data_IF_566435457623
#
_entry.id   IF_566435457623
#
_cell.length_a   1.000
_cell.length_b   1.000
_cell.length_c   1.000
_cell.angle_alpha   90.00
_cell.angle_beta   90.00
_cell.angle_gamma   90.00
#
_symmetry.space_group_name_H-M   'P 1'
#
loop_
_entity.id
_entity.type
_entity.pdbx_description
1 polymer ?
#
# COMPACT_ATOMS: atom_id res chain seq x y z
N UNK A 1 0.62 -14.76 7.71
CA UNK A 1 -0.70 -14.84 8.39
C UNK A 1 -0.80 -13.39 8.63
N UNK A 2 -1.81 -12.92 8.97
CA UNK A 2 -2.41 -11.73 9.70
C UNK A 2 -3.14 -11.93 10.74
N UNK A 3 -3.15 -10.55 12.12
CA UNK A 3 -3.96 -10.58 13.04
C UNK A 3 -4.55 -8.92 13.36
N UNK A 4 -5.70 -9.03 13.40
CA UNK A 4 -6.20 -7.47 13.57
C UNK A 4 -7.74 -7.83 14.61
N UNK A 5 -7.35 -6.79 15.42
CA UNK A 5 -8.18 -6.27 16.55
C UNK A 5 -9.58 -5.21 15.84
N UNK A 6 -10.60 -5.16 16.03
CA UNK A 6 -11.47 -4.25 15.87
C UNK A 6 -12.37 -3.96 17.01
N UNK A 7 -11.69 -3.12 17.63
CA UNK A 7 -12.41 -3.16 18.83
C UNK A 7 -14.08 -2.38 18.97
N UNK A 8 -14.11 -1.88 18.04
CA UNK A 8 -15.76 -1.45 17.90
C UNK A 8 -16.78 -2.45 17.47
N UNK A 9 -16.69 -3.33 16.52
CA UNK A 9 -17.09 -4.72 16.39
C UNK A 9 -16.80 -5.70 17.51
N UNK A 10 -15.84 -5.56 18.35
CA UNK A 10 -15.58 -6.99 19.47
C UNK A 10 -14.88 -8.37 18.43
N UNK A 11 -14.58 -8.07 17.01
CA UNK A 11 -14.10 -9.13 16.31
C UNK A 11 -12.48 -9.13 16.67
N UNK A 12 -11.88 -10.13 16.36
CA UNK A 12 -10.22 -10.42 16.11
C UNK A 12 -10.24 -11.32 15.19
N UNK A 13 -9.62 -10.41 13.80
CA UNK A 13 -9.86 -11.53 12.55
C UNK A 13 -8.36 -12.32 12.70
N UNK A 14 -7.95 -13.51 12.33
CA UNK A 14 -6.64 -14.08 12.08
C UNK A 14 -6.54 -14.55 10.51
N UNK A 15 -5.33 -14.97 9.95
CA UNK A 15 -6.28 -15.17 8.76
C UNK A 15 -4.81 -15.50 7.69
N UNK A 16 -4.73 -15.83 6.27
CA UNK A 16 -3.42 -16.07 5.40
C UNK A 16 -3.83 -14.36 4.69
N UNK A 17 -2.85 -13.76 4.96
CA UNK A 17 -2.88 -12.64 3.74
C UNK A 17 -3.19 -12.36 2.45
N UNK A 18 -3.06 -13.40 1.82
CA UNK A 18 -3.13 -13.79 0.48
C UNK A 18 -4.99 -14.36 0.06
N UNK A 19 -5.87 -14.03 0.79
CA UNK A 19 -7.12 -14.34 0.90
C UNK A 19 -8.28 -13.33 0.76
N UNK A 20 -8.72 -12.91 -0.72
CA UNK A 20 -9.77 -12.09 -0.62
C UNK A 20 -10.86 -12.39 -0.11
N UNK A 21 -11.16 -11.31 1.19
CA UNK A 21 -12.78 -11.51 1.07
C UNK A 21 -13.43 -10.21 0.65
N UNK A 22 -14.49 -10.52 -0.03
CA UNK A 22 -15.77 -9.65 -0.01
C UNK A 22 -16.79 -9.41 0.67
N UNK A 23 -16.54 -8.78 2.01
CA UNK A 23 -17.74 -8.60 3.12
C UNK A 23 -18.50 -7.66 2.46
N UNK A 24 -19.75 -7.16 2.96
CA UNK A 24 -20.36 -6.19 2.85
C UNK A 24 -19.74 -4.49 3.88
N UNK A 25 -19.63 -5.03 4.71
CA UNK A 25 -18.85 -4.37 5.72
C UNK A 25 -17.37 -3.75 5.01
N UNK A 26 -16.70 -2.56 4.89
CA UNK A 26 -15.60 -2.32 3.87
C UNK A 26 -14.77 -2.59 5.14
N UNK A 27 -14.41 -2.40 6.49
CA UNK A 27 -13.57 -2.81 7.17
C UNK A 27 -12.96 -3.47 6.94
N UNK A 28 -13.71 -5.20 7.28
CA UNK A 28 -13.75 -6.27 7.22
C UNK A 28 -12.87 -6.85 5.84
N UNK A 29 -12.57 -6.09 4.77
CA UNK A 29 -12.11 -5.93 3.22
C UNK A 29 -10.46 -5.29 3.45
N UNK A 30 -10.23 -4.63 5.14
CA UNK A 30 -9.29 -4.10 5.39
C UNK A 30 -7.92 -5.07 5.09
N UNK A 31 -6.96 -5.21 4.11
CA UNK A 31 -5.89 -6.34 4.39
C UNK A 31 -4.38 -5.83 4.63
N UNK A 32 -3.61 -6.44 5.73
CA UNK A 32 -2.12 -5.77 6.10
C UNK A 32 -1.40 -5.19 4.97
N UNK A 33 -1.45 -6.27 3.76
CA UNK A 33 -0.72 -5.57 2.71
C UNK A 33 -1.17 -4.40 2.00
N UNK A 34 -2.53 -4.09 2.03
CA UNK A 34 -2.68 -2.88 1.32
C UNK A 34 -2.27 -1.77 2.14
N UNK A 35 -2.12 -1.92 3.27
CA UNK A 35 -1.41 -1.38 4.38
C UNK A 35 0.44 -0.86 4.01
N UNK A 36 0.62 -1.95 4.07
CA UNK A 36 2.18 -2.47 3.70
C UNK A 36 2.60 -1.88 2.10
N UNK A 37 1.87 -1.79 1.39
CA UNK A 37 1.99 -1.15 0.15
C UNK A 37 2.01 0.09 -0.02
N UNK A 38 1.43 0.94 0.74
CA UNK A 38 1.13 2.32 1.22
C UNK A 38 2.38 2.48 1.72
N UNK A 39 2.54 2.06 2.54
CA UNK A 39 4.12 2.39 3.83
C UNK A 39 5.44 1.90 3.51
N UNK A 40 5.31 0.72 2.19
CA UNK A 40 6.82 0.47 2.18
C UNK A 40 6.76 0.84 0.14
N UNK A 41 7.41 1.41 -0.22
CA UNK A 41 7.52 1.44 -1.93
C UNK A 41 8.53 0.09 -2.33
N UNK A 42 7.60 -0.52 -2.73
CA UNK A 42 8.16 -1.51 -3.42
C UNK A 42 9.42 -1.05 -4.47
N UNK A 43 10.50 -2.00 -4.79
CA UNK A 43 11.17 -1.43 -5.81
C UNK A 43 11.24 -1.99 -7.19
N UNK A 44 11.37 -1.23 -7.72
CA UNK A 44 10.73 -1.11 -9.63
C UNK A 44 12.01 -2.26 -9.94
N UNK A 45 11.54 -3.35 -10.26
CA UNK A 45 12.67 -4.53 -10.92
C UNK A 45 12.50 -4.78 -12.55
N UNK A 46 13.68 -3.12 -12.33
CA UNK A 46 14.08 -2.98 -13.96
C UNK A 46 14.97 -4.25 -14.23
N UNK A 47 15.67 -4.52 -13.84
CA UNK A 47 16.42 -5.87 -14.35
C UNK A 47 15.66 -7.52 -15.02
N UNK A 48 14.54 -7.09 -14.55
CA UNK A 48 13.40 -8.66 -15.37
C UNK A 48 12.89 -8.55 -16.64
N UNK A 49 12.87 -9.96 -16.70
CA UNK A 49 12.56 -9.68 -18.22
C UNK A 49 10.93 -9.47 -18.47
N UNK A 50 10.21 -10.14 -17.18
CA UNK A 50 9.12 -10.14 -17.42
C UNK A 50 8.33 -8.43 -17.56
N UNK A 51 9.17 -7.28 -17.03
CA UNK A 51 8.76 -6.17 -16.30
C UNK A 51 9.41 -5.44 -17.63
N UNK A 52 8.34 -4.51 -17.78
CA UNK A 52 9.31 -3.22 -18.75
C UNK A 52 8.77 -1.77 -17.82
N UNK A 53 9.46 -0.82 -17.07
CA UNK A 53 9.17 0.37 -17.08
C UNK A 53 9.61 0.96 -18.63
N UNK A 54 8.82 2.56 -17.94
CA UNK A 54 8.97 3.54 -19.18
C UNK A 54 8.42 4.84 -18.41
N UNK A 55 8.53 5.90 -18.77
CA UNK A 55 8.89 7.77 -18.39
C UNK A 55 7.67 8.07 -19.09
N UNK A 56 6.62 8.81 -18.59
CA UNK A 56 6.34 10.03 -19.27
C UNK A 56 6.41 10.88 -17.96
N UNK A 57 6.28 12.38 -19.34
CA UNK A 57 6.13 13.32 -18.25
C UNK A 57 4.44 14.01 -17.77
N UNK A 58 3.71 14.42 -17.08
CA UNK A 58 2.75 15.01 -16.81
C UNK A 58 3.23 16.53 -16.24
N UNK A 59 1.58 17.59 -16.29
CA UNK A 59 1.75 18.37 -15.52
C UNK A 59 0.17 18.99 -14.67
N UNK A 60 0.05 19.60 -13.60
CA UNK A 60 -1.10 20.25 -13.37
C UNK A 60 -0.92 21.56 -13.40
N UNK A 61 -2.17 22.29 -12.52
CA UNK A 61 -1.81 23.54 -12.29
C UNK A 61 -0.84 23.66 -11.17
N UNK A 62 0.22 23.25 -10.66
CA UNK A 62 0.70 23.34 -9.82
C UNK A 62 1.64 23.01 -10.06
N UNK A 63 2.26 21.34 -10.39
CA UNK A 63 3.40 20.77 -10.28
C UNK A 63 3.77 19.64 -11.93
N UNK A 64 4.88 19.65 -12.01
CA UNK A 64 5.42 18.93 -12.88
C UNK A 64 5.49 17.50 -12.37
N UNK A 65 5.64 16.31 -13.56
CA UNK A 65 5.65 15.06 -12.77
C UNK A 65 6.09 13.98 -13.58
N UNK A 66 7.50 13.37 -13.33
CA UNK A 66 7.71 12.43 -13.53
C UNK A 66 6.64 10.86 -13.61
N UNK A 67 6.38 10.62 -14.44
CA UNK A 67 5.39 9.27 -14.35
C UNK A 67 6.01 8.23 -14.63
N UNK A 68 6.45 7.21 -13.58
CA UNK A 68 7.23 6.09 -13.91
C UNK A 68 6.03 4.77 -14.14
N UNK A 69 5.85 4.38 -15.06
CA UNK A 69 4.82 3.21 -15.30
C UNK A 69 5.56 1.84 -15.40
N UNK A 70 4.82 0.69 -15.29
CA UNK A 70 5.32 -0.49 -15.00
C UNK A 70 4.23 -1.36 -16.32
N UNK A 71 5.29 -1.56 -17.04
CA UNK A 71 4.36 -3.14 -18.19
C UNK A 71 4.91 -4.36 -17.40
N UNK A 72 3.58 -5.26 -17.41
CA UNK A 72 4.00 -6.71 -17.21
C UNK A 72 3.83 -7.12 -18.38
N UNK A 73 4.72 -8.02 -19.03
CA UNK A 73 4.64 -8.42 -20.07
C UNK A 73 4.33 -10.01 -20.02
N UNK A 74 3.70 -10.75 -18.94
CA UNK A 74 3.49 -12.22 -18.58
C UNK A 74 2.91 -13.24 -20.30
N UNK A 75 4.03 -14.10 -20.82
CA UNK A 75 3.47 -15.05 -21.73
C UNK A 75 4.11 -14.33 -22.94
N UNK A 76 3.39 -13.11 -23.62
CA UNK A 76 4.26 -12.63 -24.62
C UNK A 76 3.37 -10.48 -24.71
N UNK A 77 4.38 -10.39 -25.78
CA UNK A 77 4.28 -8.79 -25.98
C UNK A 77 2.33 -8.50 -26.23
N UNK A 78 1.68 -9.70 -26.52
CA UNK A 78 0.09 -9.02 -26.80
C UNK A 78 -0.77 -9.42 -25.86
N UNK A 79 0.02 -9.78 -24.41
CA UNK A 79 -0.72 -9.72 -23.18
C UNK A 79 0.14 -8.69 -22.44
N UNK A 80 0.73 -7.71 -22.97
CA UNK A 80 1.01 -6.57 -22.11
C UNK A 80 0.13 -5.81 -21.23
N UNK A 81 -0.03 -5.34 -20.23
CA UNK A 81 -0.96 -4.73 -18.92
C UNK A 81 0.15 -3.60 -18.01
N UNK A 82 -0.58 -2.65 -18.08
CA UNK A 82 -0.06 -1.96 -17.18
C UNK A 82 -0.53 -2.00 -15.43
N UNK A 83 0.38 -2.89 -14.91
CA UNK A 83 0.49 -2.77 -13.77
C UNK A 83 0.65 -1.91 -12.21
N UNK A 84 1.48 -0.72 -12.94
CA UNK A 84 1.64 0.05 -11.41
C UNK A 84 2.00 1.10 -12.47
N UNK A 85 1.49 2.87 -11.85
CA UNK A 85 2.35 3.74 -12.19
C UNK A 85 2.95 4.81 -10.65
N UNK A 86 3.99 5.45 -10.82
CA UNK A 86 5.00 5.74 -9.76
C UNK A 86 5.15 7.50 -10.22
N UNK A 87 4.41 8.47 -9.24
CA UNK A 87 4.14 9.80 -9.71
C UNK A 87 5.44 10.60 -8.83
N UNK A 88 6.17 11.34 -9.42
CA UNK A 88 7.63 11.83 -8.91
C UNK A 88 7.33 13.45 -9.22
N UNK A 89 7.08 14.10 -7.99
CA UNK A 89 7.15 15.53 -8.42
C UNK A 89 8.88 16.21 -8.94
N UNK A 90 9.03 16.78 -10.10
CA UNK A 90 10.10 17.14 -10.64
C UNK A 90 10.94 18.19 -9.43
N UNK A 91 10.13 18.94 -9.15
CA UNK A 91 10.85 19.60 -7.82
C UNK A 91 11.78 19.43 -6.93
N UNK A 92 10.98 18.09 -6.29
CA UNK A 92 11.68 17.31 -5.23
C UNK A 92 11.77 16.35 -5.21
N UNK A 93 11.90 15.70 -6.99
CA UNK A 93 12.10 14.53 -6.66
C UNK A 93 11.68 13.48 -5.88
N UNK A 94 10.55 13.81 -5.09
CA UNK A 94 9.53 12.94 -3.78
C UNK A 94 8.20 12.27 -5.11
N UNK A 95 8.43 10.80 -4.57
CA UNK A 95 7.07 10.13 -5.06
C UNK A 95 5.89 10.92 -4.21
N UNK A 96 4.77 11.33 -5.30
CA UNK A 96 3.51 11.56 -4.74
C UNK A 96 2.64 10.88 -4.58
N UNK A 97 2.66 9.92 -5.19
CA UNK A 97 1.24 9.02 -6.06
C UNK A 97 1.64 7.40 -6.13
N UNK A 98 1.09 6.71 -6.11
CA UNK A 98 1.36 5.30 -6.44
C UNK A 98 0.08 5.04 -6.96
N UNK A 99 0.05 3.90 -8.19
CA UNK A 99 -1.28 3.38 -8.71
C UNK A 99 -0.98 2.38 -9.25
N UNK A 100 -2.00 1.00 -8.59
CA UNK A 100 -1.97 -0.52 -9.14
C UNK A 100 -2.93 -0.38 -9.88
N UNK A 101 -2.95 -1.19 -11.30
CA UNK A 101 -3.62 -1.45 -11.80
C UNK A 101 -3.65 -3.48 -12.33
N UNK A 102 -5.08 -3.45 -12.72
CA UNK A 102 -5.33 -5.30 -12.87
C UNK A 102 -6.07 -5.01 -13.65
N UNK A 103 -5.76 -5.85 -14.78
CA UNK A 103 -6.76 -6.23 -15.95
C UNK A 103 -7.04 -4.77 -16.68
N UNK A 104 -5.83 -3.75 -16.66
CA UNK A 104 -6.40 -2.58 -16.93
C UNK A 104 -7.26 -1.30 -15.76
N UNK A 105 -7.68 -1.77 -15.52
CA UNK A 105 -8.79 -1.16 -14.01
C UNK A 105 -7.67 -0.64 -12.97
N UNK A 106 -7.92 0.86 -12.84
CA UNK A 106 -7.26 1.54 -11.49
C UNK A 106 -8.00 0.39 -10.07
N UNK A 107 -7.19 -0.31 -9.31
CA UNK A 107 -7.54 -1.06 -8.27
C UNK A 107 -7.15 -0.57 -7.30
N UNK A 108 -5.47 0.50 -6.93
CA UNK A 108 -5.39 1.29 -6.07
C UNK A 108 -4.77 2.28 -6.40
N UNK A 109 -5.30 3.47 -5.71
CA UNK A 109 -4.20 4.60 -5.73
C UNK A 109 -3.66 4.86 -4.09
N UNK A 110 -2.34 5.30 -4.40
CA UNK A 110 -1.84 5.82 -2.69
C UNK A 110 -1.64 7.24 -3.17
N UNK A 111 -1.82 8.46 -2.15
CA UNK A 111 -1.29 9.38 -2.29
C UNK A 111 -0.51 9.92 -1.23
N UNK A 112 0.39 10.72 -1.03
CA UNK A 112 1.42 11.03 -0.15
C UNK A 112 1.80 12.45 0.15
N UNK A 113 1.58 12.51 1.37
CA UNK A 113 1.53 14.08 1.53
C UNK A 113 3.07 14.51 1.81
N UNK A 114 2.55 15.92 2.84
CA UNK A 114 4.33 16.50 3.06
C UNK A 114 4.94 15.29 4.34
N UNK A 115 6.47 14.68 3.55
CA UNK A 115 7.06 13.96 4.51
C UNK A 115 7.08 14.80 5.99
N UNK A 116 7.71 14.20 6.86
CA UNK A 116 8.30 13.89 8.30
C UNK A 116 9.74 13.93 8.07
N UNK A 117 10.68 14.77 9.04
CA UNK A 117 12.16 14.01 9.05
C UNK A 117 11.97 13.51 10.45
N UNK A 118 12.35 12.03 10.22
CA UNK A 118 12.53 11.34 11.48
C UNK A 118 14.10 10.66 11.32
N UNK A 119 14.75 10.50 12.00
CA UNK A 119 16.33 10.30 12.20
C UNK A 119 16.99 10.89 10.83
N UNK A 120 17.12 11.91 10.70
CA UNK A 120 17.41 12.59 9.31
C UNK A 120 17.25 11.79 8.33
N UNK A 121 16.04 11.30 8.13
CA UNK A 121 15.37 11.06 6.61
C UNK A 121 13.81 10.91 6.65
N UNK A 122 13.72 11.45 5.44
CA UNK A 122 12.10 11.84 5.23
C UNK A 122 11.57 10.91 4.79
N UNK A 123 10.66 10.66 5.75
CA UNK A 123 9.26 9.90 5.47
C UNK A 123 7.91 10.38 5.22
N UNK A 124 7.11 9.42 4.47
CA UNK A 124 5.89 9.72 4.07
C UNK A 124 5.09 9.38 5.45
N UNK A 125 5.07 10.49 6.05
CA UNK A 125 3.96 10.85 7.33
C UNK A 125 2.43 10.31 6.99
N UNK A 126 1.72 11.00 6.20
CA UNK A 126 0.57 11.31 5.83
C UNK A 126 0.70 10.42 4.31
N UNK A 127 -0.57 9.69 4.38
CA UNK A 127 -0.64 8.36 3.42
C UNK A 127 -1.78 8.23 3.48
N UNK A 128 -3.00 8.56 1.96
CA UNK A 128 -4.24 7.85 1.66
C UNK A 128 -4.23 7.08 1.09
N UNK A 129 -4.87 6.16 1.24
CA UNK A 129 -4.92 4.42 0.03
C UNK A 129 -6.32 4.88 -0.27
N UNK A 130 -6.83 4.65 -1.18
CA UNK A 130 -7.77 4.07 -1.94
C UNK A 130 -8.18 2.90 -2.68
N UNK A 131 -8.63 2.23 -2.22
CA UNK A 131 -9.09 1.18 -2.86
C UNK A 131 -10.20 0.47 -3.66
N UNK A 132 -10.46 0.64 -5.01
CA UNK A 132 -11.40 1.20 -5.78
C UNK A 132 -12.38 0.20 -5.57
N UNK A 133 -11.54 -1.28 -6.17
CA UNK A 133 -12.58 -2.54 -6.00
C UNK A 133 -13.25 -2.80 -4.83
N UNK A 134 -12.44 -2.82 -3.66
CA UNK A 134 -12.82 -3.02 -2.34
C UNK A 134 -14.26 -2.05 -1.81
N UNK A 135 -14.18 -0.63 -2.40
CA UNK A 135 -14.76 0.42 -1.99
C UNK A 135 -14.37 0.85 -0.53
N UNK A 136 -13.06 1.37 -0.58
CA UNK A 136 -12.69 1.98 0.88
C UNK A 136 -11.97 2.58 0.49
N UNK A 137 -11.39 3.70 2.02
CA UNK A 137 -10.39 4.49 1.85
C UNK A 137 -9.67 4.49 3.57
N UNK A 138 -8.36 4.90 3.00
CA UNK A 138 -7.68 4.68 4.63
C UNK A 138 -6.50 5.61 4.58
N UNK A 139 -6.82 6.52 5.51
CA UNK A 139 -5.92 7.39 5.92
C UNK A 139 -4.67 6.96 7.24
N UNK A 140 -3.54 6.73 7.19
CA UNK A 140 -2.29 6.63 7.89
C UNK A 140 -1.69 8.38 7.72
N UNK A 141 -1.62 8.16 9.24
CA UNK A 141 -0.77 9.71 9.49
C UNK A 141 0.10 8.89 11.10
N UNK A 142 1.28 9.21 10.29
CA UNK A 142 2.50 8.45 11.51
C UNK A 142 2.92 9.33 12.49
N UNK A 143 2.70 9.12 13.65
CA UNK A 143 3.24 10.66 14.62
C UNK A 143 4.68 10.04 14.70
N UNK A 144 5.57 11.75 14.62
CA UNK A 144 6.75 11.34 14.05
C UNK A 144 7.51 10.77 15.62
N UNK A 145 7.13 10.93 16.18
CA UNK A 145 7.74 10.81 17.88
C UNK A 145 7.59 9.00 18.21
N UNK A 146 6.41 8.74 17.39
CA UNK A 146 6.23 7.20 17.64
C UNK A 146 6.91 6.30 16.81
N UNK A 147 7.90 6.60 15.75
CA UNK A 147 8.24 6.04 14.61
C UNK A 147 9.94 5.66 14.82
N UNK A 148 10.35 4.67 15.09
CA UNK A 148 11.81 4.59 15.19
C UNK A 148 12.64 4.10 13.70
N UNK A 149 13.52 4.21 12.84
CA UNK A 149 13.65 3.52 11.83
C UNK A 149 15.24 2.37 12.11
N UNK A 150 14.69 1.17 11.81
CA UNK A 150 15.42 -0.13 11.87
C UNK A 150 15.63 -0.72 13.42
N UNK A 151 15.22 0.15 14.21
CA UNK A 151 15.27 -0.61 15.71
C UNK A 151 15.33 -2.00 16.00
N UNK A 152 15.65 -2.79 16.78
CA UNK A 152 15.93 -3.82 17.29
C UNK A 152 14.28 -4.48 18.08
N UNK A 153 14.03 -5.34 17.13
CA UNK A 153 12.37 -6.09 17.39
C UNK A 153 12.41 -7.06 18.23
N UNK A 154 11.40 -7.13 18.92
CA UNK A 154 11.66 -8.43 20.08
C UNK A 154 10.85 -9.44 19.36
N UNK A 155 11.24 -10.56 19.28
CA UNK A 155 10.76 -11.64 18.45
C UNK A 155 9.16 -11.68 18.72
N UNK A 156 8.14 -11.22 19.86
CA UNK A 156 6.79 -11.16 20.32
C UNK A 156 6.25 -9.83 19.50
N UNK A 157 7.12 -9.18 18.96
CA UNK A 157 6.55 -7.37 18.89
C UNK A 157 5.65 -7.56 17.94
N UNK A 158 5.46 -8.64 16.78
CA UNK A 158 4.13 -8.76 16.38
C UNK A 158 2.84 -9.81 16.15
N UNK A 159 2.96 -10.29 18.06
CA UNK A 159 1.99 -11.42 18.58
C UNK A 159 1.00 -10.42 19.24
N UNK A 160 -0.29 -10.03 18.37
CA UNK A 160 -1.52 -9.91 19.17
C UNK A 160 -2.41 -10.40 20.07
N UNK A 161 -2.14 -10.69 21.29
CA UNK A 161 -3.17 -11.13 21.89
C UNK A 161 -4.28 -11.26 21.83
N UNK A 162 -4.93 -12.27 21.52
CA UNK A 162 -6.29 -12.53 21.79
C UNK A 162 -7.52 -11.82 22.81
N UNK A 163 -8.32 -10.24 22.89
CA UNK A 163 -8.85 -10.04 23.67
C UNK A 163 -9.93 -10.33 24.49
N UNK A 164 -9.63 -10.30 25.89
CA UNK A 164 -11.21 -11.15 26.22
C UNK A 164 -12.54 -11.05 25.78
N UNK A 165 -13.10 -12.37 25.63
CA UNK A 165 -14.42 -11.80 25.18
C UNK A 165 -14.77 -11.42 23.60
N UNK A 166 -13.65 -11.43 22.70
CA UNK A 166 -13.58 -11.01 21.21
C UNK A 166 -14.38 -11.88 20.65
N UNK A 167 -15.10 -12.06 19.67
CA UNK A 167 -15.38 -13.05 18.57
C UNK A 167 -14.21 -13.25 17.34
N UNK A 168 -13.57 -14.43 17.63
CA UNK A 168 -12.30 -14.63 16.66
C UNK A 168 -13.26 -15.20 15.56
N UNK A 169 -12.45 -14.57 14.08
CA UNK A 169 -12.69 -14.41 12.67
C UNK A 169 -11.96 -15.15 11.70
N UNK A 170 -11.95 -16.64 11.71
CA UNK A 170 -10.83 -16.91 10.75
C UNK A 170 -11.34 -16.65 9.55
N UNK A 171 -10.16 -16.03 8.38
CA UNK A 171 -10.36 -15.78 7.11
C UNK A 171 -9.61 -17.05 6.38
N UNK A 172 -10.39 -18.02 6.50
CA UNK A 172 -10.04 -18.81 5.49
C UNK A 172 -10.40 -18.69 3.33
N UNK A 173 -9.34 -18.93 3.31
CA UNK A 173 -9.30 -18.79 1.63
C UNK A 173 -9.87 -20.29 0.80
#
# INVERSE_FOLDING_TARGET
TFQVWIPGENKYLTGNTDVELEDENPILNVRPHHLLKGILVERIPVDSLRYRPFLEEAEDARFKYYIVGLIDLEGDARSAQLVRKLWIERSSMRLVRQQYYESGALVSSIVYGEPSEIDRMLINSDIRIERTRENYSIRLKLAPEGVRINPSVREDAFDLPVPPGAEVVMVEG
#
